data_IF_740307041436
#
_entry.id   IF_740307041436
#
_cell.length_a   1.000
_cell.length_b   1.000
_cell.length_c   1.000
_cell.angle_alpha   90.00
_cell.angle_beta   90.00
_cell.angle_gamma   90.00
#
_symmetry.space_group_name_H-M   'P 1'
#
loop_
_entity.id
_entity.type
_entity.pdbx_description
1 polymer ?
#
# COMPACT_ATOMS: atom_id res chain seq x y z
N UNK A 1 9.58 -0.85 22.82
CA UNK A 1 9.00 -1.95 22.25
C UNK A 1 7.39 -1.92 20.89
N UNK A 2 8.10 -1.90 19.90
CA UNK A 2 7.16 -2.29 18.74
C UNK A 2 6.14 -3.07 18.61
N UNK A 3 4.85 -2.88 18.97
CA UNK A 3 4.13 -4.02 19.38
C UNK A 3 3.73 -5.01 18.42
N UNK A 4 4.13 -5.53 18.44
CA UNK A 4 4.07 -7.37 17.52
C UNK A 4 2.82 -7.76 17.59
N UNK A 5 2.40 -7.55 16.38
CA UNK A 5 1.27 -7.96 15.72
C UNK A 5 0.97 -9.05 14.66
N UNK A 6 0.04 -9.68 14.16
CA UNK A 6 0.22 -10.67 12.70
C UNK A 6 0.26 -9.45 11.99
N UNK A 7 0.96 -9.82 10.77
CA UNK A 7 1.44 -8.69 9.64
C UNK A 7 -0.13 -8.81 8.41
N UNK A 8 0.30 -8.15 7.55
CA UNK A 8 -1.09 -8.51 6.66
C UNK A 8 -1.88 -9.75 5.96
N UNK A 9 -2.67 -10.26 5.88
CA UNK A 9 -2.91 -11.56 5.60
C UNK A 9 -4.12 -11.51 5.26
N UNK A 10 -4.57 -12.43 4.03
CA UNK A 10 -6.22 -12.76 3.87
C UNK A 10 -6.26 -14.24 4.10
N UNK A 11 -7.69 -14.77 3.91
CA UNK A 11 -7.96 -16.05 3.96
C UNK A 11 -7.20 -16.81 5.40
N UNK A 12 -6.99 -16.26 6.08
CA UNK A 12 -6.52 -16.82 7.32
C UNK A 12 -7.68 -17.92 8.60
N UNK A 13 -7.11 -18.29 8.95
CA UNK A 13 -8.35 -19.45 9.98
C UNK A 13 -8.21 -18.73 11.34
N UNK A 14 -9.17 -18.87 12.02
CA UNK A 14 -9.27 -18.22 13.34
C UNK A 14 -10.26 -18.93 14.03
N UNK A 15 -9.98 -19.14 15.34
CA UNK A 15 -11.44 -19.71 16.26
C UNK A 15 -10.93 -19.10 17.48
N UNK A 16 -12.03 -19.76 18.69
CA UNK A 16 -11.91 -18.91 19.81
C UNK A 16 -12.02 -20.00 20.84
N UNK A 17 -11.01 -19.94 22.06
CA UNK A 17 -11.53 -20.85 22.77
C UNK A 17 -10.74 -20.23 24.23
N UNK A 18 -11.62 -20.36 25.25
CA UNK A 18 -11.09 -20.15 26.75
C UNK A 18 -11.16 -18.48 26.77
N UNK A 19 -11.27 -17.41 25.70
CA UNK A 19 -11.59 -16.09 25.94
C UNK A 19 -10.44 -15.57 25.02
N UNK A 20 -9.50 -16.58 24.46
CA UNK A 20 -8.58 -15.97 23.61
C UNK A 20 -8.68 -16.48 22.43
N UNK A 21 -8.58 -15.36 21.53
CA UNK A 21 -8.93 -15.29 19.62
C UNK A 21 -7.37 -16.45 19.23
N UNK A 22 -7.37 -17.10 18.38
CA UNK A 22 -6.37 -17.63 17.69
C UNK A 22 -6.67 -17.53 16.31
N UNK A 23 -5.12 -17.19 16.06
CA UNK A 23 -4.96 -16.61 14.13
C UNK A 23 -4.04 -17.21 13.68
N UNK A 24 -4.37 -18.01 12.62
CA UNK A 24 -3.37 -19.07 12.27
C UNK A 24 -3.12 -18.86 10.83
N UNK A 25 -2.08 -18.85 9.95
CA UNK A 25 -1.32 -18.72 9.20
C UNK A 25 -2.46 -17.54 8.14
N UNK A 26 -2.69 -18.18 6.80
CA UNK A 26 -3.00 -16.67 5.60
C UNK A 26 -2.31 -16.77 4.40
N UNK A 27 -2.73 -15.61 3.58
CA UNK A 27 -2.34 -15.36 2.76
C UNK A 27 -1.60 -13.80 2.56
N UNK A 28 -0.38 -13.79 2.17
CA UNK A 28 0.85 -12.59 2.11
C UNK A 28 0.22 -12.35 0.12
N UNK A 29 -0.29 -11.45 0.01
CA UNK A 29 0.63 -10.82 -1.31
C UNK A 29 1.24 -9.87 -1.66
N UNK A 30 1.90 -9.79 -2.27
CA UNK A 30 3.01 -8.92 -2.37
C UNK A 30 3.55 -9.13 -4.00
N UNK A 31 2.78 -7.90 -4.88
CA UNK A 31 3.10 -7.99 -6.07
C UNK A 31 2.57 -9.17 -7.00
N UNK A 32 2.95 -9.70 -7.82
CA UNK A 32 2.89 -10.79 -8.42
C UNK A 32 2.83 -12.16 -7.85
N UNK A 33 3.13 -12.47 -6.37
CA UNK A 33 3.83 -13.16 -5.84
C UNK A 33 2.67 -13.69 -4.43
N UNK A 34 2.55 -15.08 -3.92
CA UNK A 34 1.38 -14.73 -3.22
C UNK A 34 2.50 -15.90 -2.30
N UNK A 35 2.75 -15.55 -0.92
CA UNK A 35 3.07 -16.68 0.25
C UNK A 35 2.02 -16.94 1.53
N UNK A 36 2.25 -18.24 1.25
CA UNK A 36 1.43 -19.08 2.49
C UNK A 36 1.69 -18.58 3.92
N UNK A 37 1.39 -18.51 4.74
CA UNK A 37 1.67 -18.19 6.07
C UNK A 37 1.41 -19.31 7.17
N UNK A 38 2.28 -19.52 7.62
CA UNK A 38 2.39 -20.48 8.38
C UNK A 38 2.21 -20.70 10.04
N UNK A 39 2.69 -18.85 10.74
CA UNK A 39 2.47 -18.63 12.13
C UNK A 39 0.64 -18.44 12.91
N UNK A 40 1.25 -19.00 13.83
CA UNK A 40 0.03 -18.63 14.83
C UNK A 40 0.41 -17.83 15.72
N UNK A 41 -0.46 -17.30 15.85
CA UNK A 41 -0.95 -15.34 16.89
C UNK A 41 -2.36 -16.08 17.69
N UNK A 42 -1.84 -15.46 18.88
CA UNK A 42 -3.30 -15.36 19.60
C UNK A 42 -3.49 -14.38 20.54
N UNK A 43 -4.78 -13.43 20.69
CA UNK A 43 -5.02 -12.31 21.41
C UNK A 43 -6.30 -13.08 22.34
N UNK A 44 -6.14 -11.60 24.08
CA UNK A 44 -7.26 -11.80 25.04
C UNK A 44 -8.43 -11.48 24.27
N UNK A 45 -9.31 -11.53 23.72
CA UNK A 45 -10.44 -10.83 23.48
C UNK A 45 -11.39 -9.95 24.45
N UNK A 46 -11.24 -10.58 25.83
CA UNK A 46 -11.38 -9.05 26.67
C UNK A 46 -10.47 -8.02 26.90
N UNK A 47 -9.10 -8.22 26.96
CA UNK A 47 -8.33 -6.72 26.96
C UNK A 47 -7.76 -7.03 25.46
N UNK A 48 -8.06 -6.98 24.55
CA UNK A 48 -7.84 -6.60 23.37
C UNK A 48 -6.19 -5.73 23.06
N UNK A 49 -5.33 -6.01 24.13
CA UNK A 49 -4.51 -5.11 24.65
C UNK A 49 -3.49 -5.56 23.72
N UNK A 50 -2.91 -6.98 23.63
CA UNK A 50 -1.45 -7.27 23.35
C UNK A 50 -1.76 -8.70 22.50
N UNK A 51 -1.18 -8.56 21.50
CA UNK A 51 -1.08 -10.15 20.57
C UNK A 51 0.33 -10.51 20.88
N UNK A 52 0.00 -11.74 20.83
CA UNK A 52 1.39 -13.08 21.46
C UNK A 52 1.49 -14.02 20.23
N UNK A 53 2.91 -13.88 19.68
CA UNK A 53 3.26 -15.38 18.67
C UNK A 53 3.31 -16.46 19.23
N UNK A 54 2.91 -17.42 18.99
CA UNK A 54 2.93 -18.80 19.46
C UNK A 54 3.37 -19.55 18.48
N UNK A 55 4.08 -19.10 17.61
CA UNK A 55 4.64 -20.34 16.30
C UNK A 55 5.08 -19.32 15.86
N UNK A 56 6.74 -18.89 15.24
CA UNK A 56 6.99 -18.09 14.22
C UNK A 56 6.92 -18.64 12.89
N UNK A 57 6.40 -17.96 11.73
CA UNK A 57 6.95 -18.02 10.23
C UNK A 57 7.85 -18.83 9.76
N UNK A 58 7.98 -20.03 9.63
CA UNK A 58 9.20 -20.79 8.97
C UNK A 58 8.89 -21.14 7.41
N UNK A 59 9.80 -20.44 6.37
CA UNK A 59 9.93 -20.99 4.82
C UNK A 59 8.83 -20.58 4.50
N UNK A 60 9.06 -19.27 3.95
CA UNK A 60 8.23 -18.42 2.60
C UNK A 60 8.18 -19.76 1.70
N UNK A 61 7.64 -20.36 1.61
CA UNK A 61 7.66 -21.24 0.01
C UNK A 61 6.51 -20.48 -1.16
N UNK A 62 7.42 -19.76 -1.72
CA UNK A 62 6.66 -19.25 -3.32
C UNK A 62 6.74 -20.42 -4.09
N UNK A 63 5.94 -20.90 -4.27
CA UNK A 63 4.99 -22.12 -5.54
C UNK A 63 4.79 -21.06 -7.12
N UNK A 64 5.64 -20.21 -7.65
CA UNK A 64 4.94 -19.86 -8.57
C UNK A 64 5.34 -20.68 -9.92
N UNK A 65 4.48 -21.26 -10.44
CA UNK A 65 4.84 -22.26 -12.04
C UNK A 65 5.29 -20.81 -12.80
N UNK A 66 6.43 -21.26 -13.12
CA UNK A 66 7.07 -20.90 -14.35
C UNK A 66 6.63 -21.35 -15.81
N UNK A 67 4.95 -21.22 -15.82
CA UNK A 67 4.51 -21.37 -17.11
C UNK A 67 3.52 -20.39 -17.54
N UNK A 68 3.97 -19.50 -18.35
CA UNK A 68 3.00 -19.14 -19.58
C UNK A 68 4.11 -18.50 -20.22
N UNK A 69 5.28 -19.06 -21.48
CA UNK A 69 5.46 -18.25 -22.55
C UNK A 69 4.80 -17.86 -23.55
N UNK A 70 5.36 -16.63 -24.05
CA UNK A 70 5.54 -16.44 -25.35
C UNK A 70 3.72 -16.17 -26.14
N UNK A 71 3.15 -15.09 -26.85
CA UNK A 71 2.95 -15.28 -27.85
C UNK A 71 3.11 -14.04 -28.78
N UNK A 72 4.21 -14.06 -29.27
CA UNK A 72 4.85 -13.07 -30.55
C UNK A 72 3.28 -13.13 -31.63
N UNK A 73 3.24 -12.06 -32.29
CA UNK A 73 2.17 -11.91 -33.70
C UNK A 73 2.29 -11.03 -34.28
N UNK A 74 3.17 -10.13 -34.76
CA UNK A 74 3.57 -9.08 -36.10
C UNK A 74 2.44 -9.29 -36.71
N UNK A 75 2.06 -7.71 -37.08
CA UNK A 75 1.18 -7.50 -38.35
C UNK A 75 1.78 -5.57 -38.48
N UNK A 76 1.95 -5.41 -39.06
CA UNK A 76 2.62 -4.33 -39.90
C UNK A 76 1.06 -3.50 -40.78
N UNK A 77 0.54 -2.47 -40.54
CA UNK A 77 0.24 -1.78 -41.80
C UNK A 77 -0.02 -0.50 -41.73
N UNK A 78 0.79 0.60 -42.50
CA UNK A 78 0.77 1.90 -42.33
C UNK A 78 -0.41 2.59 -43.29
N UNK A 79 -1.74 3.13 -42.52
CA UNK A 79 -2.45 4.44 -43.34
C UNK A 79 -2.30 6.03 -42.47
N UNK A 80 -2.02 6.76 -43.40
CA UNK A 80 -2.06 8.22 -42.75
C UNK A 80 -3.41 8.63 -42.97
N UNK A 81 -3.71 9.06 -41.99
CA UNK A 81 -5.41 10.10 -41.60
C UNK A 81 -5.12 11.09 -40.94
N UNK A 82 -4.78 12.19 -41.36
CA UNK A 82 -4.94 13.61 -40.42
C UNK A 82 -6.08 13.62 -40.00
N UNK A 83 -6.23 13.97 -38.46
CA UNK A 83 -7.22 14.01 -38.13
C UNK A 83 -6.90 15.08 -36.91
N UNK A 84 -7.56 16.42 -37.20
CA UNK A 84 -7.29 17.65 -36.47
C UNK A 84 -8.00 17.27 -35.02
N UNK A 85 -7.01 17.02 -34.00
CA UNK A 85 -7.22 16.93 -32.69
C UNK A 85 -7.93 18.20 -31.97
N UNK A 86 -9.05 18.02 -31.71
CA UNK A 86 -9.82 19.07 -30.55
C UNK A 86 -9.17 19.19 -29.71
N UNK A 87 -8.57 20.28 -29.24
CA UNK A 87 -7.44 20.23 -27.80
C UNK A 87 -8.36 19.97 -26.90
N UNK A 88 -7.61 18.83 -25.83
CA UNK A 88 -7.96 18.35 -24.75
C UNK A 88 -8.83 19.27 -24.13
N UNK A 89 -10.19 19.29 -23.66
CA UNK A 89 -10.91 19.49 -22.88
C UNK A 89 -10.34 20.17 -20.98
N UNK A 90 -10.32 21.04 -20.39
CA UNK A 90 -9.78 21.37 -19.77
C UNK A 90 -9.97 19.85 -18.46
N UNK A 91 -9.43 19.24 -18.33
CA UNK A 91 -9.57 18.12 -17.09
C UNK A 91 -9.93 18.74 -15.83
N UNK A 92 -11.44 19.13 -15.82
CA UNK A 92 -11.75 19.16 -14.61
C UNK A 92 -10.84 18.52 -13.42
N UNK A 93 -10.64 19.51 -12.48
CA UNK A 93 -9.68 19.13 -11.30
C UNK A 93 -10.46 18.05 -10.30
N UNK A 94 -10.33 17.19 -10.39
CA UNK A 94 -10.94 16.27 -9.86
C UNK A 94 -9.88 16.69 -8.27
N UNK A 95 -10.46 16.07 -7.49
CA UNK A 95 -10.06 16.14 -5.90
C UNK A 95 -8.74 14.61 -6.15
N UNK A 96 -7.99 14.96 -5.95
CA UNK A 96 -7.15 13.77 -5.74
C UNK A 96 -7.22 13.14 -4.54
N UNK A 97 -7.73 11.48 -5.17
CA UNK A 97 -8.02 10.52 -4.27
C UNK A 97 -6.47 9.84 -3.95
N UNK A 98 -6.18 10.44 -2.89
CA UNK A 98 -5.04 10.14 -1.66
C UNK A 98 -5.19 8.32 -1.25
N UNK A 99 -3.57 8.02 -1.41
CA UNK A 99 -3.70 6.00 -1.01
C UNK A 99 -4.36 6.31 0.49
N UNK A 100 -5.15 5.16 0.52
CA UNK A 100 -5.30 4.89 2.18
C UNK A 100 -4.41 4.42 2.72
N UNK A 101 -3.92 4.16 4.05
CA UNK A 101 -2.87 3.39 4.73
C UNK A 101 -3.39 2.00 4.44
N UNK A 102 -2.77 1.20 4.89
CA UNK A 102 -3.32 -0.35 4.63
C UNK A 102 -3.70 -0.58 6.73
N UNK A 103 -4.07 -1.21 6.86
CA UNK A 103 -4.72 -2.12 8.25
C UNK A 103 -3.43 -2.63 8.74
N UNK A 104 -3.28 -1.86 9.88
CA UNK A 104 -1.65 -2.26 10.58
C UNK A 104 -0.39 -1.44 9.59
N UNK A 105 -0.67 -0.69 8.74
CA UNK A 105 0.56 -0.54 8.28
C UNK A 105 1.07 0.76 9.26
N UNK A 106 2.67 0.61 9.00
CA UNK A 106 3.47 2.00 9.77
C UNK A 106 3.76 3.12 9.45
N UNK A 107 3.94 4.21 9.71
CA UNK A 107 3.90 5.38 9.22
C UNK A 107 5.53 5.15 7.92
N UNK A 108 6.59 4.27 8.27
CA UNK A 108 7.75 4.84 7.30
C UNK A 108 7.21 3.62 6.27
N UNK A 109 6.33 2.28 5.89
CA UNK A 109 6.05 1.34 5.36
C UNK A 109 4.74 2.10 4.52
N UNK A 110 4.79 3.48 4.76
CA UNK A 110 3.54 4.03 4.11
C UNK A 110 3.90 5.23 3.37
N UNK A 111 5.05 6.21 3.75
CA UNK A 111 6.32 7.10 3.12
C UNK A 111 6.51 6.02 1.49
N UNK A 112 7.25 4.91 2.19
CA UNK A 112 7.99 4.41 1.22
C UNK A 112 7.04 3.42 0.03
N UNK A 113 5.98 3.52 0.57
CA UNK A 113 5.30 2.85 -0.46
C UNK A 113 4.41 4.09 -1.43
N UNK A 114 4.08 4.98 -0.92
CA UNK A 114 3.17 5.88 -1.70
C UNK A 114 4.45 7.16 -1.48
N UNK A 115 5.50 6.95 -1.47
CA UNK A 115 6.31 8.24 -2.25
C UNK A 115 6.11 8.73 -3.61
N UNK A 116 6.19 7.76 -4.55
CA UNK A 116 5.79 8.21 -5.63
C UNK A 116 4.74 9.09 -5.88
N UNK A 117 3.48 8.66 -5.45
CA UNK A 117 2.21 9.17 -5.38
C UNK A 117 2.40 10.63 -4.73
N UNK A 118 3.09 10.55 -3.62
CA UNK A 118 3.14 12.32 -2.67
C UNK A 118 4.24 13.12 -3.65
N UNK A 119 5.25 12.49 -4.52
CA UNK A 119 5.95 13.46 -5.47
C UNK A 119 5.20 13.87 -6.47
N UNK A 120 4.48 12.80 -7.52
CA UNK A 120 3.85 13.16 -8.58
C UNK A 120 2.95 14.11 -7.67
N UNK A 121 2.42 14.04 -6.88
CA UNK A 121 1.14 14.92 -6.46
C UNK A 121 1.85 16.61 -6.23
N UNK A 122 3.28 16.75 -5.08
CA UNK A 122 4.25 17.54 -5.29
C UNK A 122 4.12 18.87 -6.66
N UNK A 123 5.09 17.45 -7.68
CA UNK A 123 4.99 18.54 -8.58
C UNK A 123 3.93 18.81 -9.58
N UNK A 124 2.73 18.17 -9.48
CA UNK A 124 1.67 18.87 -10.09
C UNK A 124 0.85 19.59 -9.09
N UNK A 125 1.54 20.46 -8.26
CA UNK A 125 0.60 21.48 -7.27
C UNK A 125 2.08 22.63 -7.01
N UNK A 126 3.43 22.32 -7.40
CA UNK A 126 4.07 23.50 -7.21
C UNK A 126 4.19 23.57 -8.69
N UNK A 127 4.80 25.17 -8.55
CA UNK A 127 5.27 26.24 -10.08
C UNK A 127 5.95 25.69 -10.33
N UNK A 128 6.55 25.83 -11.92
CA UNK A 128 7.75 25.24 -12.40
C UNK A 128 8.84 25.81 -11.85
N UNK A 129 9.13 26.96 -12.01
CA UNK A 129 9.66 27.64 -10.69
C UNK A 129 10.57 27.52 -9.75
N UNK A 130 9.48 27.19 -8.67
CA UNK A 130 10.01 26.59 -7.70
C UNK A 130 10.40 25.07 -7.54
N UNK A 131 9.78 24.18 -8.21
CA UNK A 131 10.02 23.03 -8.67
C UNK A 131 11.65 22.61 -9.05
N UNK A 132 12.44 23.67 -10.03
CA UNK A 132 13.15 23.59 -10.74
C UNK A 132 14.38 24.03 -9.58
N UNK A 133 14.11 25.34 -8.25
CA UNK A 133 15.01 25.60 -7.06
C UNK A 133 15.19 24.46 -6.12
N UNK A 134 13.90 24.16 -6.10
CA UNK A 134 14.11 22.73 -4.86
C UNK A 134 15.02 21.81 -5.52
N UNK A 135 15.69 21.39 -4.58
CA UNK A 135 16.84 20.14 -4.45
C UNK A 135 15.98 18.66 -4.48
N UNK A 136 16.38 17.98 -5.17
CA UNK A 136 16.16 16.33 -5.02
C UNK A 136 15.48 15.95 -3.84
N UNK A 137 16.38 16.58 -2.95
CA UNK A 137 16.38 16.22 -1.36
C UNK A 137 15.00 17.05 -0.27
N UNK A 138 14.87 18.25 -1.02
CA UNK A 138 14.18 18.85 -0.61
C UNK A 138 12.77 18.59 -1.36
N UNK A 139 12.69 18.15 -2.34
CA UNK A 139 11.05 17.47 -3.01
C UNK A 139 10.56 16.67 -2.13
N UNK A 140 12.01 15.35 -2.43
CA UNK A 140 11.51 14.32 -1.21
C UNK A 140 10.86 14.17 0.10
N UNK A 141 11.51 15.25 0.98
CA UNK A 141 10.76 15.86 2.41
C UNK A 141 9.83 16.49 2.44
N UNK A 142 9.35 17.52 1.35
CA UNK A 142 8.18 17.96 1.15
C UNK A 142 6.99 16.50 1.34
N UNK A 143 7.69 15.59 0.22
CA UNK A 143 6.90 14.92 -0.57
C UNK A 143 6.42 14.11 0.71
N UNK A 144 7.47 13.54 1.74
CA UNK A 144 7.04 12.70 2.77
C UNK A 144 6.51 13.67 4.24
N UNK A 145 6.48 14.51 4.07
CA UNK A 145 5.74 15.20 5.03
C UNK A 145 4.19 15.37 4.86
N UNK A 146 3.77 15.60 2.94
CA UNK A 146 2.83 15.50 2.84
C UNK A 146 2.22 13.90 2.94
N UNK A 147 2.72 13.05 2.60
CA UNK A 147 2.63 11.80 2.84
C UNK A 147 1.93 11.20 4.82
N UNK A 148 3.27 12.21 5.71
CA UNK A 148 3.08 11.99 7.12
C UNK A 148 1.36 12.34 7.51
N UNK A 149 1.62 13.93 6.73
CA UNK A 149 -0.26 14.24 7.20
C UNK A 149 -1.38 13.82 6.96
N UNK A 150 -1.04 12.97 5.61
CA UNK A 150 -2.21 12.02 5.67
C UNK A 150 -2.64 11.16 5.96
N UNK A 151 -1.04 10.22 6.32
CA UNK A 151 -1.14 9.03 7.37
C UNK A 151 -1.78 9.47 8.43
N UNK A 152 -1.43 10.58 9.22
CA UNK A 152 -1.71 11.17 10.23
C UNK A 152 -3.22 11.18 10.54
N UNK A 153 -3.66 12.18 9.58
CA UNK A 153 -5.11 12.21 9.47
C UNK A 153 -6.36 11.05 8.95
N UNK A 154 -5.67 9.86 8.26
CA UNK A 154 -6.32 8.88 8.09
C UNK A 154 -6.42 7.79 9.19
N UNK A 155 -5.42 7.59 10.02
CA UNK A 155 -5.33 6.73 11.08
C UNK A 155 -6.27 7.67 12.11
N UNK A 156 -6.35 9.10 12.73
CA UNK A 156 -6.98 9.29 13.36
C UNK A 156 -8.43 9.42 13.36
N UNK A 157 -9.12 9.81 11.82
CA UNK A 157 -10.21 9.05 11.22
C UNK A 157 -11.19 7.58 11.75
N UNK A 158 -10.05 7.13 11.24
CA UNK A 158 -10.31 5.51 11.38
C UNK A 158 -10.33 5.25 13.00
N UNK A 159 -9.56 5.96 14.19
CA UNK A 159 -9.50 5.48 15.30
C UNK A 159 -10.60 6.34 16.12
N UNK A 160 -11.35 6.66 15.73
CA UNK A 160 -12.87 7.69 16.01
C UNK A 160 -12.91 8.64 17.02
N UNK A 161 -11.56 9.16 17.22
CA UNK A 161 -11.42 10.25 18.50
C UNK A 161 -12.16 11.59 17.70
N UNK A 162 -13.54 11.62 17.94
CA UNK A 162 -14.29 12.61 17.63
C UNK A 162 -13.91 13.74 19.12
N UNK A 163 -13.30 14.93 18.51
CA UNK A 163 -13.27 15.57 19.69
C UNK A 163 -14.41 16.38 20.17
#
# INVERSE_FOLDING_TARGET
DAQRRPGPRMNAQMTVKGGQLYLYGGILEQGERSYTLNDLWTIDVKKLDKWKQLVVCEGMDWQGSDDEAESESENESEDESSDDEPAPAPRKKLKPSHPDPFHAELEPEFQQRTKGYWMELLLDTMDEEEAEKAGDEELQTQAEDLASKWYKKSVKARIGVAE
#
